data_IF_740170744090
#
_entry.id   IF_740170744090
#
_cell.length_a   1.000
_cell.length_b   1.000
_cell.length_c   1.000
_cell.angle_alpha   90.00
_cell.angle_beta   90.00
_cell.angle_gamma   90.00
#
_symmetry.space_group_name_H-M   'P 1'
#
loop_
_entity.id
_entity.type
_entity.pdbx_description
1 polymer ?
#
# COMPACT_ATOMS: atom_id res chain seq x y z
N UNK A 1 -7.83 -3.80 -3.45
CA UNK A 1 -6.59 -4.33 -2.87
C UNK A 1 -6.66 -5.97 -2.78
N UNK A 2 -5.49 -6.67 -2.88
CA UNK A 2 -5.62 -8.21 -2.76
C UNK A 2 -4.28 -8.23 -1.49
N UNK A 3 -4.93 -9.50 -0.90
CA UNK A 3 -3.37 -9.75 0.80
C UNK A 3 -3.56 -10.95 0.50
N UNK A 4 -2.18 -11.63 1.21
CA UNK A 4 -2.09 -12.50 1.53
C UNK A 4 -1.07 -12.73 2.71
N UNK A 5 -0.96 -13.55 3.34
CA UNK A 5 -0.32 -13.73 4.42
C UNK A 5 0.04 -15.14 4.87
N UNK A 6 1.53 -15.48 4.87
CA UNK A 6 1.84 -16.83 5.65
C UNK A 6 2.00 -16.80 7.02
N UNK A 7 1.01 -17.47 8.10
CA UNK A 7 0.68 -17.27 9.14
C UNK A 7 1.97 -18.25 10.02
N UNK A 8 2.78 -18.51 9.01
CA UNK A 8 3.80 -19.45 9.45
C UNK A 8 4.81 -18.75 10.32
N UNK A 9 5.50 -17.80 9.05
CA UNK A 9 6.27 -16.74 8.62
C UNK A 9 6.07 -15.18 9.18
N UNK A 10 5.07 -14.40 9.10
CA UNK A 10 4.50 -13.53 8.96
C UNK A 10 4.88 -12.85 7.46
N UNK A 11 5.34 -13.20 6.83
CA UNK A 11 5.80 -12.89 5.21
C UNK A 11 4.60 -12.90 5.04
N UNK A 12 4.11 -11.26 4.30
CA UNK A 12 2.84 -11.29 3.37
C UNK A 12 3.10 -10.19 2.43
N UNK A 13 2.02 -9.82 1.42
CA UNK A 13 2.35 -9.06 0.22
C UNK A 13 0.79 -8.48 -0.17
N UNK A 14 0.53 -7.43 -0.62
CA UNK A 14 -0.43 -7.30 -1.20
C UNK A 14 -0.07 -6.45 -2.60
N UNK A 15 -1.13 -6.52 -3.25
CA UNK A 15 -1.26 -5.72 -4.33
C UNK A 15 -2.59 -4.60 -4.53
N UNK A 16 -2.26 -3.60 -4.69
CA UNK A 16 -3.69 -2.59 -5.53
C UNK A 16 -3.44 -2.24 -7.35
N UNK A 17 -4.32 -2.75 -7.81
CA UNK A 17 -4.63 -1.98 -9.26
C UNK A 17 -4.77 -0.48 -9.38
N UNK A 18 -3.79 -0.02 -10.33
CA UNK A 18 -4.02 1.20 -10.05
C UNK A 18 -4.78 1.79 -10.49
N UNK A 19 -5.73 1.20 -12.05
CA UNK A 19 -6.77 1.33 -12.38
C UNK A 19 -7.95 1.64 -11.91
N UNK A 20 -7.94 0.96 -10.62
CA UNK A 20 -8.93 0.52 -9.25
C UNK A 20 -9.06 1.77 -8.54
N UNK A 21 -8.48 2.91 -8.57
CA UNK A 21 -8.81 3.73 -7.59
C UNK A 21 -9.69 4.39 -8.56
N UNK A 22 -10.40 5.52 -7.46
CA UNK A 22 -11.64 6.34 -8.25
C UNK A 22 -11.30 7.60 -7.47
N UNK A 23 -11.66 8.48 -8.33
CA UNK A 23 -11.66 9.94 -8.56
C UNK A 23 -12.94 10.58 -8.86
N UNK A 24 -13.10 11.71 -8.62
CA UNK A 24 -14.47 12.64 -8.74
C UNK A 24 -14.39 13.27 -10.41
N UNK A 25 -13.51 13.27 -10.61
CA UNK A 25 -13.77 14.07 -12.00
C UNK A 25 -12.71 12.57 -13.18
N UNK A 26 -13.15 12.51 -14.22
CA UNK A 26 -12.41 11.63 -14.80
C UNK A 26 -11.04 12.08 -15.39
N UNK A 27 -11.24 12.95 -15.83
CA UNK A 27 -10.32 14.32 -16.65
C UNK A 27 -8.90 13.72 -15.09
N UNK A 28 -9.01 14.02 -14.06
CA UNK A 28 -8.22 13.92 -13.16
C UNK A 28 -7.27 12.52 -12.78
N UNK A 29 -8.60 11.61 -12.90
CA UNK A 29 -8.24 9.89 -13.37
C UNK A 29 -6.94 9.45 -14.24
N UNK A 30 -7.63 10.33 -15.45
CA UNK A 30 -6.92 9.99 -17.04
C UNK A 30 -5.72 10.50 -16.73
N UNK A 31 -4.99 11.72 -15.93
CA UNK A 31 -4.13 12.77 -15.79
C UNK A 31 -3.28 11.54 -14.50
N UNK A 32 -3.98 10.85 -13.61
CA UNK A 32 -3.30 9.80 -12.85
C UNK A 32 -2.88 8.80 -13.37
N UNK A 33 -3.56 8.26 -14.30
CA UNK A 33 -3.44 6.89 -15.30
C UNK A 33 -2.22 7.03 -16.59
N UNK A 34 -2.30 7.72 -17.28
CA UNK A 34 -1.58 8.07 -18.21
C UNK A 34 -0.32 9.13 -17.92
N UNK A 35 -0.34 10.31 -17.11
CA UNK A 35 0.35 11.05 -17.11
C UNK A 35 1.40 10.92 -15.76
N UNK A 36 0.82 10.50 -15.00
CA UNK A 36 1.35 10.20 -13.68
C UNK A 36 2.25 9.08 -13.24
N UNK A 37 1.07 7.55 -13.32
CA UNK A 37 1.55 6.15 -13.31
C UNK A 37 1.41 5.16 -14.11
N UNK A 38 1.49 5.84 -15.29
CA UNK A 38 1.62 4.64 -16.72
C UNK A 38 0.78 3.55 -16.90
N UNK A 39 -0.28 3.68 -16.12
CA UNK A 39 -1.10 2.42 -15.62
C UNK A 39 -1.09 0.67 -16.81
N UNK A 40 -1.06 1.70 -18.14
CA UNK A 40 -1.03 0.49 -19.13
C UNK A 40 0.57 -0.32 -18.94
N UNK A 41 1.88 0.26 -18.51
CA UNK A 41 2.85 -0.12 -18.42
C UNK A 41 3.26 -0.47 -17.18
N UNK A 42 2.32 0.45 -16.05
CA UNK A 42 2.45 -0.65 -14.44
C UNK A 42 1.00 -0.81 -13.59
N UNK A 43 0.27 -1.57 -14.28
CA UNK A 43 -1.22 -1.60 -13.90
C UNK A 43 -1.07 -1.49 -12.24
N UNK A 44 -0.32 -2.40 -11.44
CA UNK A 44 -0.50 -2.56 -10.14
C UNK A 44 0.88 -2.04 -8.74
N UNK A 45 0.56 -1.60 -8.10
CA UNK A 45 1.45 -1.18 -7.02
C UNK A 45 1.71 -2.46 -5.78
N UNK A 46 2.52 -2.97 -5.44
CA UNK A 46 2.96 -4.36 -5.02
C UNK A 46 3.79 -3.90 -3.68
N UNK A 47 3.49 -4.04 -2.70
CA UNK A 47 3.94 -4.83 -1.55
C UNK A 47 4.14 -6.05 -0.82
N UNK A 48 5.83 -6.34 -0.61
CA UNK A 48 6.44 -7.64 -0.53
C UNK A 48 6.99 -7.22 0.93
N UNK A 49 6.64 -8.09 2.41
CA UNK A 49 7.44 -7.54 3.29
C UNK A 49 7.39 -8.78 4.50
N UNK A 50 7.34 -8.42 5.72
CA UNK A 50 7.15 -9.29 7.28
C UNK A 50 6.88 -8.21 7.86
N UNK A 51 5.83 -8.95 8.74
CA UNK A 51 5.90 -8.57 10.24
C UNK A 51 6.75 -8.72 11.18
N UNK A 52 7.11 -7.71 11.55
CA UNK A 52 8.38 -7.67 12.67
C UNK A 52 8.16 -8.48 14.21
N UNK A 53 8.74 -9.24 14.19
CA UNK A 53 8.57 -10.64 15.60
C UNK A 53 7.58 -10.97 15.36
N UNK A 54 7.00 -11.56 14.78
CA UNK A 54 6.14 -12.33 14.14
C UNK A 54 5.61 -13.53 14.88
N UNK A 55 6.70 -14.12 15.45
CA UNK A 55 7.04 -15.59 16.21
C UNK A 55 6.73 -14.98 17.43
N UNK A 56 6.15 -13.97 18.10
CA UNK A 56 5.87 -13.07 19.31
C UNK A 56 4.67 -12.65 19.44
N UNK A 57 4.06 -12.54 18.59
CA UNK A 57 2.79 -11.38 18.02
C UNK A 57 1.84 -12.52 18.42
N UNK A 58 0.75 -12.17 19.41
CA UNK A 58 -0.27 -13.21 19.48
C UNK A 58 -1.80 -11.11 18.90
N UNK A 59 -2.04 -11.81 17.78
CA UNK A 59 -3.23 -11.57 17.46
C UNK A 59 -4.38 -11.53 18.33
N UNK A 60 -5.38 -10.79 18.70
CA UNK A 60 -6.59 -10.56 19.20
C UNK A 60 -7.38 -9.82 19.13
N UNK A 61 -8.75 -9.79 19.41
CA UNK A 61 -9.76 -9.29 19.04
C UNK A 61 -9.38 -6.99 19.15
N UNK A 62 -8.20 -7.03 19.86
CA UNK A 62 -7.93 -5.77 19.65
C UNK A 62 -7.20 -4.97 18.84
N UNK A 63 -7.15 -3.77 18.33
CA UNK A 63 -6.32 -3.51 17.41
C UNK A 63 -4.42 -3.63 18.46
N UNK A 64 -3.88 -3.97 17.31
CA UNK A 64 -2.53 -3.97 17.98
C UNK A 64 -0.92 -3.55 17.30
N UNK A 65 -0.75 -2.32 17.59
CA UNK A 65 0.00 -1.71 16.88
C UNK A 65 1.55 -3.22 16.55
N UNK A 66 2.02 -2.80 15.17
CA UNK A 66 3.02 -3.56 14.72
C UNK A 66 3.90 -2.99 13.52
N UNK A 67 5.31 -3.43 13.30
CA UNK A 67 6.04 -3.02 12.45
C UNK A 67 5.79 -3.68 11.68
N UNK A 68 5.89 -3.48 10.17
CA UNK A 68 6.42 -3.97 8.44
C UNK A 68 7.63 -3.76 8.44
N UNK A 69 7.89 -4.78 7.34
CA UNK A 69 9.25 -4.30 6.53
C UNK A 69 8.92 -4.55 5.60
N UNK A 70 9.63 -4.18 4.18
CA UNK A 70 9.38 -4.79 2.94
C UNK A 70 9.89 -3.65 2.08
N UNK A 71 9.75 -4.46 0.33
CA UNK A 71 9.63 -3.55 -0.73
C UNK A 71 8.37 -3.47 -1.10
N UNK A 72 8.37 -1.83 -1.09
CA UNK A 72 7.16 -1.24 -2.27
C UNK A 72 8.09 -1.02 -3.32
N UNK A 73 6.51 -1.80 -4.13
CA UNK A 73 7.03 -1.05 -6.12
C UNK A 73 5.96 -0.44 -6.15
N UNK A 74 5.93 0.98 -6.94
CA UNK A 74 5.47 1.58 -7.32
C UNK A 74 6.09 2.26 -8.71
N UNK A 75 5.10 2.15 -9.97
CA UNK A 75 5.31 2.72 -11.24
C UNK A 75 6.81 2.01 -11.38
N UNK A 76 6.81 0.98 -11.36
CA UNK A 76 8.36 0.09 -11.95
C UNK A 76 9.52 0.43 -10.76
N UNK A 77 9.55 1.08 -9.78
CA UNK A 77 10.42 1.50 -9.33
C UNK A 77 10.44 1.02 -7.69
N UNK A 78 11.25 0.41 -7.31
CA UNK A 78 11.30 -0.31 -6.39
C UNK A 78 12.33 0.29 -4.78
N UNK A 79 11.72 0.00 -3.52
CA UNK A 79 12.20 0.66 -2.39
C UNK A 79 11.53 -0.36 -1.56
N UNK A 80 12.92 -0.35 -0.42
CA UNK A 80 12.54 -1.11 0.89
C UNK A 80 12.21 0.05 2.24
N UNK A 81 10.97 -0.36 2.77
CA UNK A 81 10.11 0.67 3.65
C UNK A 81 9.82 0.06 4.84
N UNK A 82 10.40 0.65 6.06
CA UNK A 82 9.74 0.38 7.64
C UNK A 82 8.30 1.30 7.69
N UNK A 83 7.32 0.65 7.90
CA UNK A 83 5.86 1.33 8.48
C UNK A 83 5.22 0.98 9.62
N UNK A 84 4.56 1.55 10.11
CA UNK A 84 3.85 1.36 11.55
C UNK A 84 2.49 1.36 10.82
N UNK A 85 1.94 -0.07 11.21
CA UNK A 85 1.04 -1.04 11.05
C UNK A 85 0.02 -1.45 12.09
N UNK A 86 -1.72 -1.51 12.35
CA UNK A 86 -2.11 -2.37 13.17
C UNK A 86 -3.18 -3.53 12.38
N UNK A 87 -2.68 -4.43 13.55
CA UNK A 87 -3.65 -5.79 13.32
C UNK A 87 -4.49 -6.31 14.07
N UNK A 88 -5.76 -7.06 14.07
CA UNK A 88 -6.55 -7.58 14.81
C UNK A 88 -7.50 -8.41 14.31
N UNK A 89 -7.91 -9.50 15.57
CA UNK A 89 -9.00 -10.38 14.57
C UNK A 89 -10.45 -9.84 14.92
N UNK A 90 -11.42 -9.30 14.05
CA UNK A 90 -12.12 -9.20 13.38
C UNK A 90 -13.61 -10.50 12.87
N UNK A 91 -14.48 -11.19 13.89
CA UNK A 91 -15.29 -12.00 12.81
C UNK A 91 -14.48 -13.06 12.49
N UNK A 92 -13.18 -13.73 13.23
CA UNK A 92 -13.25 -14.95 12.88
C UNK A 92 -11.92 -14.59 11.54
N UNK A 93 -11.81 -13.35 11.28
CA UNK A 93 -10.29 -12.47 10.56
C UNK A 93 -9.65 -11.60 10.39
N UNK A 94 -8.35 -12.20 10.42
CA UNK A 94 -7.17 -11.11 10.71
C UNK A 94 -7.66 -10.25 9.17
N UNK A 95 -7.78 -8.73 10.35
CA UNK A 95 -7.64 -7.71 9.76
C UNK A 95 -6.60 -6.82 10.13
N UNK A 96 -5.90 -5.88 8.69
CA UNK A 96 -4.61 -5.21 8.82
C UNK A 96 -4.96 -4.10 8.33
N UNK A 97 -4.42 -2.51 8.96
CA UNK A 97 -4.09 -1.34 8.72
C UNK A 97 -2.84 -0.33 8.42
N UNK A 98 -2.75 -0.58 7.15
CA UNK A 98 -1.38 0.80 7.52
C UNK A 98 -1.70 2.04 6.35
N UNK A 99 -0.51 2.71 6.93
CA UNK A 99 -0.54 4.11 6.07
C UNK A 99 0.97 4.37 5.85
N UNK A 100 0.74 4.93 4.56
CA UNK A 100 2.32 4.92 3.75
C UNK A 100 2.10 6.49 3.13
N UNK A 101 3.25 7.25 3.90
CA UNK A 101 3.65 8.67 3.32
C UNK A 101 4.64 8.57 2.07
N UNK A 102 3.95 8.66 0.80
CA UNK A 102 4.50 8.13 -0.55
C UNK A 102 5.02 9.34 -1.16
N UNK A 103 6.40 9.79 -1.03
CA UNK A 103 6.90 10.92 -2.14
C UNK A 103 6.80 10.74 -3.26
N UNK A 104 6.07 11.04 -3.99
CA UNK A 104 5.90 10.60 -5.41
C UNK A 104 7.54 10.76 -6.07
N UNK A 105 8.44 11.22 -5.73
CA UNK A 105 9.64 11.69 -6.51
C UNK A 105 10.63 10.76 -6.43
N UNK A 106 10.56 9.85 -5.25
CA UNK A 106 11.27 8.35 -5.15
C UNK A 106 10.34 7.74 -5.82
N UNK A 107 9.33 7.31 -6.34
CA UNK A 107 9.12 6.40 -7.23
C UNK A 107 9.06 6.63 -9.22
N UNK A 108 9.78 8.00 -9.53
CA UNK A 108 10.14 8.23 -10.63
C UNK A 108 8.27 9.06 -11.18
N UNK A 109 7.92 9.59 -10.72
CA UNK A 109 6.47 9.94 -10.93
C UNK A 109 6.95 11.66 -11.28
N UNK A 110 6.68 12.07 -12.38
CA UNK A 110 7.11 13.44 -12.88
C UNK A 110 5.66 14.55 -12.43
N UNK A 111 5.59 15.22 -11.55
CA UNK A 111 4.75 16.49 -11.21
C UNK A 111 5.25 17.71 -12.43
N UNK A 112 4.40 17.91 -13.56
CA UNK A 112 4.67 19.42 -14.47
C UNK A 112 4.77 20.39 -13.83
N UNK A 113 5.52 21.39 -14.22
CA UNK A 113 5.73 22.87 -13.20
C UNK A 113 4.38 23.39 -12.53
N UNK A 114 3.62 23.21 -13.64
CA UNK A 114 2.62 24.52 -14.16
C UNK A 114 1.31 24.08 -12.88
N UNK A 115 1.32 22.53 -12.91
CA UNK A 115 0.54 21.75 -11.45
C UNK A 115 1.03 21.87 -9.92
N UNK A 116 2.22 21.92 -9.94
CA UNK A 116 2.95 21.42 -8.60
C UNK A 116 2.55 22.02 -7.49
N UNK A 117 2.11 23.26 -7.52
CA UNK A 117 1.47 23.85 -6.41
C UNK A 117 -0.15 23.20 -6.22
N UNK A 118 -0.66 22.40 -6.61
CA UNK A 118 -1.76 21.74 -6.77
C UNK A 118 -1.86 20.26 -6.27
N UNK A 119 -0.68 19.71 -6.54
CA UNK A 119 -0.50 18.43 -6.17
C UNK A 119 0.90 18.08 -5.03
N UNK A 120 0.16 17.44 -4.12
CA UNK A 120 1.20 17.15 -3.07
C UNK A 120 2.44 16.57 -3.00
N UNK A 121 3.48 16.81 -2.72
CA UNK A 121 4.97 15.96 -2.99
C UNK A 121 4.88 14.61 -2.37
N UNK A 122 4.52 14.69 -1.20
CA UNK A 122 4.01 13.39 -0.37
C UNK A 122 2.44 13.09 -0.32
N UNK A 123 1.83 11.77 -0.74
CA UNK A 123 0.62 11.47 -0.90
C UNK A 123 0.20 10.24 0.33
N UNK A 124 -0.70 10.40 1.33
CA UNK A 124 -0.85 9.64 2.39
C UNK A 124 -1.77 8.29 1.39
N UNK A 125 -1.24 7.02 1.52
CA UNK A 125 -2.28 5.78 1.38
C UNK A 125 -2.04 5.34 2.66
N UNK A 126 -3.87 5.36 2.89
CA UNK A 126 -4.42 4.15 3.55
C UNK A 126 -4.62 3.07 3.08
N UNK A 127 -4.65 1.65 3.59
CA UNK A 127 -4.60 0.15 2.81
C UNK A 127 -4.85 -0.22 3.72
N UNK A 128 -6.46 -0.77 3.77
CA UNK A 128 -6.90 -1.90 4.77
C UNK A 128 -7.31 -2.99 4.31
N UNK A 129 -6.97 -3.87 4.79
CA UNK A 129 -7.44 -5.68 4.57
C UNK A 129 -7.98 -6.32 5.14
N UNK A 130 -8.76 -7.49 4.78
CA UNK A 130 -9.86 -8.55 5.49
C UNK A 130 -9.29 -9.79 4.96
N UNK A 131 -8.85 -10.64 5.54
CA UNK A 131 -7.90 -11.81 5.41
C UNK A 131 -8.93 -12.82 6.08
N UNK A 132 -9.44 -13.64 5.12
CA UNK A 132 -10.40 -14.47 5.33
C UNK A 132 -9.28 -15.84 5.59
N UNK A 133 -9.97 -16.41 6.39
CA UNK A 133 -9.24 -18.42 6.51
C UNK A 133 -9.33 -18.63 5.38
N UNK A 134 -8.54 -19.22 4.92
CA UNK A 134 -8.29 -20.28 3.89
C UNK A 134 -8.42 -21.19 4.05
#
# INVERSE_FOLDING_TARGET
>A
VSCVLNKTTGDFAFQVPIKGFAFKNALMQEHFNENYLESDLYPKSVFKGKIKDWKDLEISDKELDITVEGELTIHGVKRNIIESAKIWNAEDKITGECKFDIAVADYNIKIPRIVRENIAKIIEVSVSVILKKK
#
